data_IF_838026218054
#
_entry.id   IF_838026218054
#
_cell.length_a   1.000
_cell.length_b   1.000
_cell.length_c   1.000
_cell.angle_alpha   90.00
_cell.angle_beta   90.00
_cell.angle_gamma   90.00
#
_symmetry.space_group_name_H-M   'P 1'
#
loop_
_entity.id
_entity.type
_entity.pdbx_description
1 polymer ?
#
# COMPACT_ATOMS: atom_id res chain seq x y z
N UNK A 1 18.12 -9.95 14.49
CA UNK A 1 16.60 -10.46 14.17
C UNK A 1 16.45 -11.01 12.78
N UNK A 2 16.00 -12.22 12.92
CA UNK A 2 16.28 -13.13 12.16
C UNK A 2 15.51 -12.49 10.54
N UNK A 3 14.57 -11.81 10.88
CA UNK A 3 13.59 -10.97 9.03
C UNK A 3 14.62 -10.28 8.42
N UNK A 4 15.36 -9.16 9.41
CA UNK A 4 16.24 -7.86 9.23
C UNK A 4 17.01 -8.74 8.70
N UNK A 5 18.00 -10.10 8.79
CA UNK A 5 19.09 -10.18 8.43
C UNK A 5 18.83 -10.90 7.15
N UNK A 6 17.26 -11.57 6.80
CA UNK A 6 17.36 -12.51 5.45
C UNK A 6 16.69 -11.12 4.52
N UNK A 7 16.41 -9.92 4.78
CA UNK A 7 16.36 -9.19 3.86
C UNK A 7 17.23 -8.17 3.60
N UNK A 8 18.25 -7.71 4.07
CA UNK A 8 19.31 -7.22 4.38
C UNK A 8 20.05 -8.23 2.79
N UNK A 9 20.26 -10.11 3.37
CA UNK A 9 20.62 -10.64 2.34
C UNK A 9 20.09 -10.46 0.81
N UNK A 10 18.81 -10.65 0.93
CA UNK A 10 17.89 -10.23 -0.54
C UNK A 10 18.00 -8.88 -0.84
N UNK A 11 18.02 -7.91 -0.24
CA UNK A 11 18.40 -6.63 -0.83
C UNK A 11 20.00 -6.60 -1.48
N UNK A 12 20.63 -7.36 -1.06
CA UNK A 12 21.95 -6.99 -1.96
C UNK A 12 21.87 -7.73 -3.28
N UNK A 13 20.71 -8.97 -4.02
CA UNK A 13 20.84 -9.34 -4.87
C UNK A 13 20.39 -8.53 -5.56
N UNK A 14 19.86 -6.76 -5.83
CA UNK A 14 19.79 -5.77 -6.33
C UNK A 14 20.06 -4.22 -6.12
N UNK A 15 21.61 -4.47 -6.31
CA UNK A 15 22.82 -3.44 -6.41
C UNK A 15 22.31 -2.57 -7.51
N UNK A 16 21.50 -2.65 -8.37
CA UNK A 16 21.78 -1.16 -8.92
C UNK A 16 20.06 -0.68 -8.96
N UNK A 17 18.89 -0.91 -8.17
CA UNK A 17 17.77 -0.68 -7.61
C UNK A 17 17.67 0.56 -6.74
N UNK A 18 16.91 1.21 -6.94
CA UNK A 18 16.82 2.58 -5.96
C UNK A 18 15.40 2.04 -5.19
N UNK A 19 15.87 1.61 -3.65
CA UNK A 19 14.82 1.49 -3.38
C UNK A 19 14.46 2.61 -1.94
N UNK A 20 12.47 3.03 -2.33
CA UNK A 20 12.52 4.25 -1.84
C UNK A 20 11.20 3.62 -0.46
N UNK A 21 11.19 4.07 0.34
CA UNK A 21 10.18 3.87 1.44
C UNK A 21 9.39 5.31 1.99
N UNK A 22 8.08 5.22 1.64
CA UNK A 22 7.32 5.70 2.04
C UNK A 22 6.90 5.65 3.94
N UNK A 23 7.41 5.63 4.64
CA UNK A 23 7.67 5.24 5.91
C UNK A 23 5.95 5.89 6.86
N UNK A 24 5.26 4.58 6.93
CA UNK A 24 4.23 4.69 8.36
C UNK A 24 4.55 4.49 9.12
N UNK A 25 3.48 4.17 10.08
CA UNK A 25 3.07 4.18 11.61
C UNK A 25 3.52 3.06 12.09
N UNK A 26 4.11 2.01 11.49
CA UNK A 26 4.45 0.38 12.29
C UNK A 26 5.72 0.44 11.08
N UNK A 27 6.80 1.82 10.73
CA UNK A 27 8.19 1.07 10.39
C UNK A 27 9.47 1.92 11.57
N UNK A 28 9.26 1.03 12.63
CA UNK A 28 10.05 1.30 13.72
C UNK A 28 11.06 1.39 14.09
N UNK A 29 11.63 0.77 12.48
CA UNK A 29 13.18 0.03 12.82
C UNK A 29 14.43 1.39 12.59
N UNK A 30 15.08 1.36 13.43
CA UNK A 30 16.26 2.61 13.50
C UNK A 30 16.85 3.32 12.46
N UNK A 31 17.00 4.54 11.90
CA UNK A 31 17.45 4.69 10.33
C UNK A 31 18.55 3.82 10.09
N UNK A 32 19.86 3.85 11.06
CA UNK A 32 21.22 2.89 10.95
C UNK A 32 20.73 1.83 9.87
N UNK A 33 19.38 0.79 10.27
CA UNK A 33 19.20 -0.08 9.10
C UNK A 33 18.61 -0.03 7.64
N UNK A 34 18.08 1.18 7.61
CA UNK A 34 17.75 1.65 6.61
C UNK A 34 18.70 2.11 5.65
N UNK A 35 19.58 2.34 6.03
CA UNK A 35 20.93 3.12 5.48
C UNK A 35 21.86 1.55 5.08
N UNK A 36 22.20 0.63 5.77
CA UNK A 36 22.63 -0.42 5.46
C UNK A 36 22.06 -1.20 4.76
N UNK A 37 20.32 -0.78 4.28
CA UNK A 37 19.81 -1.76 3.57
C UNK A 37 19.86 -0.78 2.13
N UNK A 38 20.14 0.34 2.20
CA UNK A 38 20.44 1.03 0.97
C UNK A 38 18.81 1.83 0.85
N UNK A 39 18.03 1.68 1.43
CA UNK A 39 16.54 2.63 1.40
C UNK A 39 16.68 3.84 1.57
N UNK A 40 15.83 4.62 0.83
CA UNK A 40 15.44 6.14 0.98
C UNK A 40 14.35 6.23 2.16
N UNK A 41 14.71 6.46 2.72
CA UNK A 41 13.39 7.00 3.65
C UNK A 41 12.63 8.41 3.57
N UNK A 42 11.31 8.67 3.08
CA UNK A 42 10.25 9.43 2.86
C UNK A 42 9.50 9.53 3.52
N UNK A 43 9.05 10.73 4.39
CA UNK A 43 7.83 11.08 4.92
C UNK A 43 6.27 11.08 3.67
N UNK A 44 6.67 11.84 2.59
CA UNK A 44 5.92 11.72 1.59
C UNK A 44 6.78 11.56 0.06
N UNK A 45 6.55 10.87 -1.11
CA UNK A 45 7.23 10.76 -1.94
C UNK A 45 6.74 11.83 -3.39
N UNK A 46 7.19 12.43 -3.85
CA UNK A 46 6.71 13.14 -5.37
C UNK A 46 7.73 12.64 -6.55
N UNK A 47 6.57 11.63 -6.75
CA UNK A 47 7.36 11.26 -8.57
C UNK A 47 6.23 11.61 -9.52
N UNK A 48 6.08 13.06 -10.28
CA UNK A 48 5.14 13.21 -10.88
C UNK A 48 4.42 12.72 -12.27
N UNK A 49 3.18 12.57 -12.50
CA UNK A 49 2.25 13.32 -11.73
C UNK A 49 1.76 12.53 -10.37
N UNK A 50 2.08 11.66 -9.64
CA UNK A 50 2.42 10.78 -8.61
C UNK A 50 2.58 11.11 -7.26
N UNK A 51 1.99 11.27 -5.62
CA UNK A 51 2.16 11.29 -4.68
C UNK A 51 1.73 9.85 -3.94
N UNK A 52 2.92 9.50 -3.21
CA UNK A 52 3.16 8.29 -2.26
C UNK A 52 3.05 8.69 -0.81
N UNK A 53 1.99 8.65 -0.28
CA UNK A 53 1.49 8.71 1.55
C UNK A 53 0.99 7.63 1.85
N UNK A 54 1.69 7.75 3.26
CA UNK A 54 0.99 6.42 4.33
C UNK A 54 -0.42 6.88 4.12
N UNK A 55 -0.90 7.63 4.75
CA UNK A 55 -2.01 7.79 5.21
C UNK A 55 -2.80 9.17 4.20
N UNK A 56 -4.11 8.65 3.76
CA UNK A 56 -4.63 9.90 2.67
C UNK A 56 -5.15 11.09 3.35
N UNK A 57 -5.32 10.68 5.15
CA UNK A 57 -5.27 12.23 5.89
C UNK A 57 -4.07 12.72 5.75
N UNK A 58 -3.17 12.76 5.32
CA UNK A 58 -2.05 13.45 5.11
C UNK A 58 -1.84 14.42 3.54
N UNK A 59 -2.75 14.53 3.31
CA UNK A 59 -3.41 14.68 1.74
C UNK A 59 -3.91 16.66 2.94
N UNK A 60 -2.65 17.63 2.11
CA UNK A 60 -2.55 18.82 2.08
C UNK A 60 -4.44 19.32 1.10
N UNK A 61 -5.81 19.20 1.66
CA UNK A 61 -6.81 20.17 0.58
C UNK A 61 -6.97 21.20 0.78
N UNK A 62 -5.77 21.83 0.80
CA UNK A 62 -5.24 23.48 0.52
C UNK A 62 -4.57 23.49 -0.57
N UNK A 63 -4.26 22.95 -0.89
CA UNK A 63 -3.52 22.47 -1.94
C UNK A 63 -4.28 22.39 -3.14
N UNK A 64 -4.82 22.84 -4.58
CA UNK A 64 -5.33 22.69 -5.50
C UNK A 64 -4.30 21.47 -6.55
N UNK A 65 -4.36 20.33 -5.85
CA UNK A 65 -3.24 19.76 -6.28
C UNK A 65 -3.80 18.46 -7.44
N UNK A 66 -3.73 18.61 -8.46
CA UNK A 66 -3.80 17.63 -9.79
C UNK A 66 -3.39 16.62 -9.68
N UNK A 67 -2.86 16.03 -8.96
CA UNK A 67 -1.61 14.88 -8.67
C UNK A 67 -2.58 13.83 -7.99
N UNK A 68 -2.16 12.33 -8.83
CA UNK A 68 -2.67 10.49 -8.45
C UNK A 68 -1.91 10.60 -7.18
N UNK A 69 -2.64 9.93 -6.07
CA UNK A 69 -2.33 9.88 -4.97
C UNK A 69 -1.94 8.27 -4.77
N UNK A 70 -1.38 7.43 -4.10
CA UNK A 70 -1.02 6.26 -3.50
C UNK A 70 -0.81 6.32 -2.27
N UNK A 71 -1.71 5.48 -1.32
CA UNK A 71 -1.46 5.40 -0.16
C UNK A 71 -2.06 3.76 0.12
N UNK A 72 -1.15 4.11 2.08
CA UNK A 72 -1.52 2.55 2.50
C UNK A 72 -2.37 2.49 3.30
N UNK A 73 -2.05 2.07 4.56
CA UNK A 73 -2.49 2.41 6.04
C UNK A 73 -3.88 1.80 6.14
N UNK A 74 -4.93 1.94 5.79
CA UNK A 74 -6.27 1.47 5.65
C UNK A 74 -6.41 0.22 5.53
N UNK A 75 -5.86 -0.92 4.81
CA UNK A 75 -5.58 -2.08 4.08
C UNK A 75 -7.39 -2.71 3.74
N UNK A 76 -7.40 -2.38 2.38
CA UNK A 76 -8.37 -1.96 2.25
C UNK A 76 -9.23 -3.49 1.56
N UNK A 77 -10.26 -3.91 1.89
CA UNK A 77 -10.96 -5.29 1.91
C UNK A 77 -12.15 -4.96 1.15
N UNK A 78 -12.47 -5.80 0.04
CA UNK A 78 -14.10 -6.12 -0.74
C UNK A 78 -14.48 -7.31 -0.09
N UNK A 79 -15.81 -7.11 0.39
CA UNK A 79 -15.86 -8.27 0.43
C UNK A 79 -17.50 -8.37 -0.50
N UNK A 80 -16.92 -9.93 -0.95
CA UNK A 80 -17.62 -10.50 -2.05
C UNK A 80 -18.90 -11.31 -1.60
N UNK A 81 -20.24 -11.80 -2.08
CA UNK A 81 -21.37 -12.71 -1.57
C UNK A 81 -20.74 -13.82 -2.37
N UNK A 82 -20.23 -15.01 -2.00
CA UNK A 82 -20.20 -16.26 -3.02
C UNK A 82 -21.83 -17.06 -2.79
N UNK A 83 -22.16 -18.40 -3.35
CA UNK A 83 -22.86 -19.01 -3.21
C UNK A 83 -23.16 -19.84 -2.10
N UNK A 84 -24.61 -19.57 -1.49
CA UNK A 84 -24.59 -20.54 -0.76
C UNK A 84 -24.87 -19.08 1.16
N UNK A 85 -24.83 -18.31 0.94
CA UNK A 85 -24.68 -17.18 2.02
C UNK A 85 -23.48 -17.09 2.76
N UNK A 86 -22.54 -16.90 2.03
CA UNK A 86 -20.65 -16.93 2.38
C UNK A 86 -20.32 -15.20 1.89
N UNK A 87 -20.36 -14.84 2.83
CA UNK A 87 -19.28 -13.58 2.51
C UNK A 87 -18.05 -14.03 3.12
N UNK A 88 -17.32 -13.83 1.56
CA UNK A 88 -15.48 -13.47 1.31
C UNK A 88 -15.54 -12.46 1.75
N UNK A 89 -14.18 -12.10 2.44
CA UNK A 89 -13.23 -10.80 2.24
C UNK A 89 -12.30 -10.61 1.67
N UNK A 90 -11.29 -9.94 1.02
CA UNK A 90 -10.38 -9.86 -0.01
C UNK A 90 -9.74 -8.54 0.21
N UNK A 91 -7.98 -8.45 0.33
CA UNK A 91 -7.30 -7.56 0.09
C UNK A 91 -7.47 -6.93 -1.16
N UNK A 92 -7.83 -5.71 -1.39
CA UNK A 92 -7.82 -5.34 -3.29
C UNK A 92 -7.09 -4.01 -2.81
N UNK A 93 -6.73 -3.65 -4.19
CA UNK A 93 -6.32 -2.15 -4.87
C UNK A 93 -7.91 -1.37 -4.53
N UNK A 94 -8.06 -0.21 -3.95
CA UNK A 94 -9.81 0.45 -4.24
C UNK A 94 -8.78 1.61 -4.70
N UNK A 95 -9.16 1.79 -6.27
CA UNK A 95 -8.77 2.70 -7.21
C UNK A 95 -10.00 3.51 -7.47
N UNK A 96 -9.67 5.81 -7.03
CA UNK A 96 -10.56 6.01 -7.19
C UNK A 96 -10.33 7.25 -8.45
N UNK A 97 -11.18 7.97 -8.68
CA UNK A 97 -10.56 8.94 -9.63
C UNK A 97 -9.25 9.76 -9.42
N UNK A 98 -9.17 9.92 -7.83
CA UNK A 98 -7.62 10.80 -7.00
C UNK A 98 -6.60 10.22 -6.67
N UNK A 99 -7.14 8.74 -6.30
CA UNK A 99 -6.05 8.21 -5.43
C UNK A 99 -6.10 6.54 -5.45
N UNK A 100 -5.29 5.53 -5.22
CA UNK A 100 -5.49 4.47 -4.95
C UNK A 100 -4.51 4.08 -3.52
N UNK A 101 -5.62 3.00 -2.85
CA UNK A 101 -5.21 2.54 -1.44
C UNK A 101 -4.51 1.52 -1.84
N UNK A 102 -3.48 1.02 -1.46
CA UNK A 102 -2.66 -0.30 -1.93
C UNK A 102 -3.34 -1.04 -0.51
N UNK A 103 -3.55 -2.29 -1.43
CA UNK A 103 -3.63 -3.76 -0.26
C UNK A 103 -2.80 -4.07 0.53
N UNK A 104 -2.99 -4.52 2.16
CA UNK A 104 -1.99 -4.39 3.06
C UNK A 104 -0.96 -5.77 2.16
N UNK A 105 0.36 -5.48 2.35
CA UNK A 105 1.51 -6.80 2.42
C UNK A 105 0.97 -7.97 3.09
N UNK A 106 0.90 -7.86 4.30
CA UNK A 106 1.15 -9.17 5.30
C UNK A 106 -0.08 -9.49 5.27
N UNK A 107 -0.45 -11.00 5.67
CA UNK A 107 -1.68 -11.27 5.57
C UNK A 107 -2.52 -11.68 6.59
N UNK A 108 -1.51 -10.89 8.49
CA UNK A 108 -1.60 -10.95 9.49
C UNK A 108 -2.27 -9.46 10.06
N UNK A 109 -2.78 -7.97 8.92
CA UNK A 109 -3.21 -7.39 8.79
C UNK A 109 -4.64 -7.25 8.97
N UNK A 110 -5.98 -6.79 9.50
CA UNK A 110 -7.13 -6.41 9.12
C UNK A 110 -7.29 -6.06 8.12
N UNK A 111 -8.34 -6.24 7.87
CA UNK A 111 -8.46 -5.89 6.19
C UNK A 111 -10.21 -4.53 6.71
N UNK A 112 -9.91 -3.03 6.26
CA UNK A 112 -11.00 -2.24 6.31
C UNK A 112 -12.13 -2.48 5.10
N UNK A 113 -13.41 -2.98 6.09
CA UNK A 113 -14.36 -2.85 4.24
C UNK A 113 -14.65 -1.88 3.89
N UNK A 114 -14.25 -1.52 2.67
CA UNK A 114 -14.35 -0.85 1.84
C UNK A 114 -16.03 -0.58 0.83
N UNK A 115 -16.47 0.51 1.01
CA UNK A 115 -17.75 0.86 0.12
C UNK A 115 -17.71 1.55 -1.37
N UNK A 116 -17.38 1.14 -2.64
CA UNK A 116 -16.84 1.35 -3.58
C UNK A 116 -18.40 2.28 -3.88
N UNK A 117 -17.38 3.78 -4.49
CA UNK A 117 -18.75 4.42 -5.64
C UNK A 117 -18.50 3.98 -7.05
N UNK A 118 -19.98 4.35 -7.99
CA UNK A 118 -20.10 3.81 -9.10
C UNK A 118 -18.67 4.36 -9.89
N UNK A 119 -17.78 5.28 -9.90
CA UNK A 119 -16.56 5.75 -10.45
C UNK A 119 -15.50 5.16 -10.01
N UNK A 120 -15.97 4.38 -8.90
CA UNK A 120 -14.28 3.65 -8.49
C UNK A 120 -14.14 2.08 -8.81
N UNK A 121 -12.78 1.96 -8.98
CA UNK A 121 -12.58 0.68 -9.51
C UNK A 121 -11.80 -0.21 -8.45
N UNK A 122 -12.45 -1.59 -8.23
CA UNK A 122 -11.93 -2.45 -7.35
C UNK A 122 -11.09 -3.22 -8.10
N UNK A 123 -9.41 -3.99 -7.63
CA UNK A 123 -9.16 -5.28 -8.03
C UNK A 123 -8.73 -6.37 -7.19
N UNK A 124 -9.87 -6.60 -6.45
CA UNK A 124 -9.53 -7.91 -5.61
C UNK A 124 -8.02 -9.01 -5.21
N UNK A 125 -7.68 -9.24 -4.75
CA UNK A 125 -6.44 -10.20 -4.83
C UNK A 125 -7.30 -11.79 -4.06
N UNK A 126 -7.60 -11.85 -5.12
CA UNK A 126 -8.07 -14.15 -4.76
C UNK A 126 -7.05 -14.93 -5.22
N UNK A 127 -6.88 -15.88 -3.90
CA UNK A 127 -5.33 -16.93 -4.33
C UNK A 127 -4.47 -15.89 -5.10
N UNK A 128 -4.30 -16.23 -6.21
CA UNK A 128 -2.96 -16.32 -6.66
C UNK A 128 -3.17 -15.51 -7.99
N UNK A 129 -4.33 -15.04 -8.13
CA UNK A 129 -4.97 -13.81 -8.81
C UNK A 129 -5.10 -12.84 -8.39
N UNK A 130 -5.32 -11.72 -9.84
CA UNK A 130 -6.21 -10.57 -9.48
C UNK A 130 -7.70 -10.14 -10.13
N UNK A 131 -8.90 -10.30 -9.38
CA UNK A 131 -10.21 -10.13 -9.95
C UNK A 131 -10.79 -8.60 -9.86
N UNK A 132 -11.01 -8.08 -11.01
CA UNK A 132 -11.67 -6.24 -11.17
C UNK A 132 -13.38 -6.94 -11.08
N UNK A 133 -13.37 -5.80 -10.12
CA UNK A 133 -15.31 -6.00 -9.29
C UNK A 133 -15.81 -5.24 -10.00
#
# INVERSE_FOLDING_TARGET
>A
NNETDIYLQWRKQFPLFNFSLVKGNHDILPNSWYEEANIQVHQSLYLAPFNFIHDLNDIDQTINNQNYYFSGHIHPGIQLKGMGKQNLRFPCFYCTPQFTVLPAFSKFTGLANIKPKKEDVVFAIVNDGIVKI
#
